data_IF_943275942017
#
_entry.id   IF_943275942017
#
_cell.length_a   1.000
_cell.length_b   1.000
_cell.length_c   1.000
_cell.angle_alpha   90.00
_cell.angle_beta   90.00
_cell.angle_gamma   90.00
#
_symmetry.space_group_name_H-M   'P 1'
#
loop_
_entity.id
_entity.type
_entity.pdbx_description
1 polymer ?
#
# COMPACT_ATOMS: atom_id res chain seq x y z
N UNK A 1 12.16 -9.08 -7.31
CA UNK A 1 11.21 -9.72 -6.64
C UNK A 1 9.72 -9.37 -7.99
N UNK A 2 10.27 -8.59 -8.63
CA UNK A 2 9.33 -8.85 -9.98
C UNK A 2 9.17 -9.66 -10.56
N UNK A 3 10.00 -10.48 -11.03
CA UNK A 3 10.53 -11.63 -11.68
C UNK A 3 9.69 -13.35 -10.95
N UNK A 4 10.21 -13.27 -10.04
CA UNK A 4 10.06 -13.99 -9.28
C UNK A 4 9.56 -13.72 -7.56
N UNK A 5 8.74 -14.81 -6.62
CA UNK A 5 8.60 -14.30 -5.60
C UNK A 5 9.54 -14.74 -4.87
N UNK A 6 9.15 -14.08 -3.32
CA UNK A 6 10.40 -14.47 -2.12
C UNK A 6 11.15 -15.54 -2.15
N UNK A 7 9.95 -16.71 -2.03
CA UNK A 7 10.54 -17.82 -1.44
C UNK A 7 11.25 -18.47 -2.74
N UNK A 8 11.33 -17.80 -4.18
CA UNK A 8 12.14 -18.41 -5.49
C UNK A 8 13.40 -17.59 -5.22
N UNK A 9 13.37 -16.47 -4.70
CA UNK A 9 14.61 -15.67 -5.33
C UNK A 9 15.88 -15.99 -4.21
N UNK A 10 17.10 -16.04 -5.04
CA UNK A 10 17.85 -16.52 -4.37
C UNK A 10 19.21 -15.11 -4.59
N UNK A 11 20.34 -14.42 -3.25
CA UNK A 11 20.79 -13.57 -3.41
C UNK A 11 21.57 -13.67 -4.79
N UNK A 12 22.56 -14.89 -5.43
CA UNK A 12 23.62 -15.44 -6.36
C UNK A 12 22.51 -14.38 -7.48
N UNK A 13 21.37 -14.69 -8.04
CA UNK A 13 21.03 -14.34 -8.88
C UNK A 13 20.19 -12.37 -8.52
N UNK A 14 20.16 -11.82 -7.65
CA UNK A 14 19.85 -10.30 -6.95
C UNK A 14 21.08 -9.61 -7.43
N UNK A 15 22.45 -10.54 -6.86
CA UNK A 15 23.70 -9.81 -6.99
C UNK A 15 24.06 -9.55 -8.66
N UNK A 16 23.67 -10.71 -9.21
CA UNK A 16 24.05 -10.90 -10.67
C UNK A 16 23.55 -10.08 -11.77
N UNK A 17 22.16 -9.96 -11.17
CA UNK A 17 20.65 -8.41 -11.79
C UNK A 17 21.50 -7.34 -11.19
N UNK A 18 21.64 -7.16 -10.27
CA UNK A 18 22.56 -5.41 -9.82
C UNK A 18 23.95 -5.54 -10.51
N UNK A 19 24.85 -6.38 -10.92
CA UNK A 19 25.97 -5.86 -11.11
C UNK A 19 26.75 -5.34 -10.11
N UNK A 20 26.80 -6.51 -9.22
CA UNK A 20 27.40 -5.89 -8.09
C UNK A 20 28.35 -7.51 -7.19
N UNK A 21 29.29 -7.05 -6.48
CA UNK A 21 30.36 -8.07 -5.39
C UNK A 21 28.88 -8.44 -4.42
N UNK A 22 29.30 -10.02 -4.57
CA UNK A 22 28.02 -10.71 -3.07
C UNK A 22 28.56 -10.17 -1.62
N UNK A 23 29.32 -9.70 -1.76
CA UNK A 23 29.97 -9.05 -0.53
C UNK A 23 29.77 -7.28 0.10
N UNK A 24 29.24 -7.24 -1.21
CA UNK A 24 28.42 -5.95 -1.38
C UNK A 24 26.91 -5.97 -0.86
N UNK A 25 25.97 -7.15 -1.20
CA UNK A 25 25.32 -6.95 -0.30
C UNK A 25 24.69 -7.18 0.63
N UNK A 26 25.94 -8.39 1.39
CA UNK A 26 26.10 -8.45 2.98
C UNK A 26 26.55 -7.28 3.74
N UNK A 27 26.94 -6.17 3.22
CA UNK A 27 27.10 -4.70 3.46
C UNK A 27 26.16 -3.95 4.20
N UNK A 28 24.59 -4.53 3.47
CA UNK A 28 23.32 -3.47 3.69
C UNK A 28 22.46 -4.68 3.93
N UNK A 29 22.00 -5.84 3.70
CA UNK A 29 21.13 -6.72 3.83
C UNK A 29 21.64 -7.77 4.61
N UNK A 30 20.84 -8.82 6.05
CA UNK A 30 21.61 -9.90 5.94
C UNK A 30 21.34 -11.18 5.30
N UNK A 31 19.85 -10.73 4.85
CA UNK A 31 19.37 -11.83 3.45
C UNK A 31 18.33 -11.51 2.70
N UNK A 32 17.73 -11.90 1.57
CA UNK A 32 16.84 -11.76 0.36
C UNK A 32 15.47 -11.02 1.48
N UNK A 33 15.08 -11.82 2.27
CA UNK A 33 14.04 -11.02 3.34
C UNK A 33 14.25 -9.88 3.73
N UNK A 34 15.28 -9.13 4.38
CA UNK A 34 15.65 -8.36 4.71
C UNK A 34 15.45 -6.86 3.57
N UNK A 35 15.90 -7.36 2.51
CA UNK A 35 16.10 -6.51 1.32
C UNK A 35 14.70 -6.32 0.90
N UNK A 36 14.07 -7.69 0.72
CA UNK A 36 12.55 -7.75 0.07
C UNK A 36 11.34 -6.88 1.33
N UNK A 37 11.92 -7.10 2.65
CA UNK A 37 11.27 -5.90 3.73
C UNK A 37 11.29 -4.72 3.38
N UNK A 38 12.72 -4.07 3.07
CA UNK A 38 13.16 -2.75 3.14
C UNK A 38 12.92 -2.51 1.69
N UNK A 39 12.25 -2.97 0.81
CA UNK A 39 11.93 -2.85 -0.65
C UNK A 39 10.29 -2.67 -0.29
N UNK A 40 9.70 -3.05 0.44
CA UNK A 40 7.91 -2.90 0.68
C UNK A 40 7.76 -1.91 1.54
N UNK A 41 8.47 -1.74 2.32
CA UNK A 41 8.59 -0.49 3.06
C UNK A 41 8.91 0.94 2.31
N UNK A 42 9.50 0.40 1.35
CA UNK A 42 9.87 1.83 0.46
C UNK A 42 8.72 2.24 -0.07
N UNK A 43 8.32 1.22 -0.43
CA UNK A 43 6.68 1.56 -1.76
C UNK A 43 5.42 2.39 -0.77
N UNK A 44 5.44 1.36 0.68
CA UNK A 44 4.57 1.72 1.55
C UNK A 44 4.65 3.51 1.96
N UNK A 45 6.20 3.56 2.15
CA UNK A 45 6.23 4.86 2.56
C UNK A 45 5.88 5.69 1.21
N UNK A 46 6.01 5.55 0.09
CA UNK A 46 6.24 6.73 -1.12
C UNK A 46 4.30 6.06 -1.25
N UNK A 47 3.51 5.45 -0.69
CA UNK A 47 2.19 5.37 -0.84
C UNK A 47 1.57 6.05 0.40
N UNK A 48 2.38 6.49 1.94
CA UNK A 48 1.58 7.35 2.46
C UNK A 48 1.69 8.43 2.13
N UNK A 49 3.18 8.96 1.71
CA UNK A 49 2.78 10.20 1.27
C UNK A 49 2.04 10.80 0.10
N UNK A 50 1.74 9.87 -0.42
CA UNK A 50 1.06 10.12 -1.52
C UNK A 50 -0.47 10.58 -1.35
N UNK A 51 -1.10 9.46 -0.24
CA UNK A 51 -2.55 9.82 0.85
C UNK A 51 -2.38 10.96 1.41
N UNK A 52 -0.94 11.64 1.86
CA UNK A 52 -1.52 12.90 2.77
C UNK A 52 -1.09 13.84 1.37
N UNK A 53 -0.55 13.98 0.86
CA UNK A 53 -0.34 15.25 -0.50
C UNK A 53 -1.61 14.97 -1.19
N UNK A 54 -2.55 13.69 -1.69
CA UNK A 54 -3.90 13.80 -2.03
C UNK A 54 -5.12 14.48 -1.12
N UNK A 55 -4.78 14.29 -0.22
CA UNK A 55 -5.95 14.33 1.05
C UNK A 55 -5.34 16.45 1.21
N UNK A 56 -4.12 17.03 0.61
CA UNK A 56 -4.21 18.16 0.97
C UNK A 56 -4.68 18.94 0.05
N UNK A 57 -4.76 18.12 -1.47
CA UNK A 57 -5.60 18.57 -2.41
C UNK A 57 -6.67 18.58 -3.03
N UNK A 58 -7.33 17.84 -2.06
CA UNK A 58 -8.70 17.79 -1.58
C UNK A 58 -9.47 18.22 -0.66
N UNK A 59 -8.56 19.45 -0.41
CA UNK A 59 -9.25 20.07 0.88
C UNK A 59 -9.05 19.28 1.87
N UNK A 60 -9.07 18.24 2.63
CA UNK A 60 -9.17 17.58 3.93
C UNK A 60 -10.76 17.02 3.68
N UNK A 61 -11.24 16.79 2.70
CA UNK A 61 -12.51 16.06 2.35
C UNK A 61 -11.91 14.48 1.61
N UNK A 62 -12.51 13.72 3.47
CA UNK A 62 -11.91 12.02 3.11
C UNK A 62 -12.09 11.22 2.55
N UNK A 63 -13.34 11.53 1.53
CA UNK A 63 -13.66 10.52 0.27
C UNK A 63 -13.67 11.10 -0.91
N UNK A 64 -13.17 12.32 -1.26
CA UNK A 64 -12.20 13.27 -2.28
C UNK A 64 -11.40 12.49 -2.08
N UNK A 65 -10.51 12.59 -1.41
CA UNK A 65 -9.30 12.10 -0.92
C UNK A 65 -8.43 10.25 -1.10
N UNK A 66 -9.21 9.98 -0.72
CA UNK A 66 -9.68 8.49 -0.67
C UNK A 66 -10.10 8.05 -2.70
N UNK A 67 -10.71 8.96 -2.91
CA UNK A 67 -11.01 8.39 -4.72
C UNK A 67 -9.91 8.63 -5.27
N UNK A 68 -9.22 9.98 -4.99
CA UNK A 68 -8.09 10.15 -6.00
C UNK A 68 -7.02 9.11 -5.82
N UNK A 69 -6.28 8.67 -4.24
CA UNK A 69 -5.55 8.03 -3.74
C UNK A 69 -5.79 6.59 -4.21
N UNK A 70 -7.29 5.95 -4.44
CA UNK A 70 -7.32 4.66 -4.62
C UNK A 70 -7.31 4.60 -6.38
N UNK A 71 -7.76 5.55 -7.09
CA UNK A 71 -7.59 5.90 -8.23
C UNK A 71 -5.86 5.71 -8.84
N UNK A 72 -4.70 6.42 -8.31
CA UNK A 72 -3.59 6.74 -8.52
C UNK A 72 -3.00 5.01 -7.63
N UNK A 73 -3.35 4.47 -6.63
CA UNK A 73 -3.02 2.98 -6.71
C UNK A 73 -3.01 2.00 -6.73
N UNK A 74 -4.48 2.10 -7.87
CA UNK A 74 -4.90 1.02 -8.32
C UNK A 74 -4.50 0.48 -9.53
N UNK A 75 -4.31 1.60 -10.50
CA UNK A 75 -3.25 1.99 -11.84
C UNK A 75 -1.77 1.27 -11.53
N UNK A 76 -1.08 1.34 -10.31
CA UNK A 76 0.25 1.48 -9.87
C UNK A 76 0.18 -0.28 -9.73
N UNK A 77 -0.67 -0.59 -9.38
CA UNK A 77 -0.89 -2.26 -8.83
C UNK A 77 -1.01 -3.01 -10.10
N UNK A 78 -2.21 -2.30 -10.96
CA UNK A 78 -2.68 -3.47 -11.89
C UNK A 78 -1.31 -3.08 -13.09
N UNK A 79 -1.31 -2.04 -13.80
CA UNK A 79 -0.49 -1.33 -14.70
C UNK A 79 1.02 -0.80 -14.86
N UNK A 80 1.26 -0.26 -13.29
CA UNK A 80 2.22 0.38 -13.25
C UNK A 80 3.71 -0.60 -13.11
N UNK A 81 4.39 0.23 -13.11
CA UNK A 81 6.53 -0.04 -13.27
C UNK A 81 6.29 -1.43 -12.45
N UNK A 82 5.46 -1.03 -11.47
CA UNK A 82 5.91 -2.27 -10.19
C UNK A 82 4.93 -3.22 -9.82
N UNK A 83 3.75 -3.28 -11.10
CA UNK A 83 2.77 -4.01 -11.22
C UNK A 83 3.19 -5.65 -10.49
N UNK A 84 4.25 -6.15 -11.43
CA UNK A 84 4.80 -7.78 -11.13
C UNK A 84 5.14 -8.10 -9.69
N UNK A 85 5.97 -6.94 -9.20
CA UNK A 85 5.82 -6.85 -7.51
C UNK A 85 4.56 -7.13 -6.98
N UNK A 86 3.68 -6.38 -7.13
CA UNK A 86 2.38 -6.09 -6.54
C UNK A 86 1.84 -8.02 -6.65
N UNK A 87 1.69 -7.64 -7.83
CA UNK A 87 1.34 -9.82 -8.20
C UNK A 87 1.88 -10.77 -7.26
N UNK A 88 2.89 -10.64 -6.71
CA UNK A 88 4.49 -11.60 -6.55
C UNK A 88 3.05 -11.55 -4.93
N UNK A 89 3.11 -10.72 -4.59
CA UNK A 89 2.84 -10.20 -3.35
C UNK A 89 1.59 -10.52 -2.87
N UNK A 90 0.46 -10.01 -3.95
CA UNK A 90 -0.73 -10.41 -3.75
C UNK A 90 -1.36 -12.01 -3.86
N UNK A 91 -1.43 -12.22 -5.00
CA UNK A 91 -1.40 -13.85 -5.03
C UNK A 91 -0.56 -14.75 -4.54
N UNK A 92 0.50 -14.47 -3.89
CA UNK A 92 1.83 -15.74 -3.09
C UNK A 92 1.37 -15.70 -2.05
N UNK A 93 0.56 -14.46 -0.96
CA UNK A 93 0.44 -14.34 0.05
C UNK A 93 2.11 -13.84 0.43
N UNK A 94 2.94 -13.55 -0.39
CA UNK A 94 4.35 -13.21 0.50
C UNK A 94 4.33 -12.27 1.46
N UNK A 95 2.86 -11.42 1.69
CA UNK A 95 2.73 -10.45 2.81
C UNK A 95 2.46 -11.09 4.10
N UNK A 96 2.10 -12.47 4.31
CA UNK A 96 2.26 -12.94 5.30
C UNK A 96 3.51 -13.40 6.11
N UNK A 97 4.63 -13.85 5.18
CA UNK A 97 6.02 -13.97 5.08
C UNK A 97 6.55 -12.71 5.64
N UNK A 98 6.61 -11.51 5.36
CA UNK A 98 7.04 -10.36 5.64
C UNK A 98 6.45 -9.62 7.17
N UNK A 99 5.02 -10.02 7.57
CA UNK A 99 4.61 -9.92 8.89
C UNK A 99 5.40 -10.75 9.88
N UNK A 100 6.25 -11.76 9.54
CA UNK A 100 6.68 -13.06 10.29
C UNK A 100 7.91 -12.52 10.25
N UNK A 101 8.44 -11.84 9.49
CA UNK A 101 10.30 -11.03 9.55
C UNK A 101 9.91 -9.83 10.33
N UNK A 102 9.51 -9.66 11.68
CA UNK A 102 9.44 -8.49 12.27
C UNK A 102 10.95 -8.09 12.71
N UNK A 103 10.78 -6.40 12.40
CA UNK A 103 12.44 -5.65 12.08
C UNK A 103 13.32 -6.05 13.59
N UNK A 104 13.74 -7.19 13.78
CA UNK A 104 14.42 -7.28 14.67
C UNK A 104 15.65 -7.75 14.05
N UNK A 105 16.25 -7.06 13.04
CA UNK A 105 17.52 -7.84 12.34
C UNK A 105 18.11 -6.75 11.54
N UNK A 106 17.38 -6.03 11.09
CA UNK A 106 17.73 -4.77 10.03
C UNK A 106 19.60 -3.91 11.00
N UNK A 107 20.63 -4.18 10.21
CA UNK A 107 22.03 -3.95 10.71
C UNK A 107 21.82 -2.13 10.07
N UNK A 108 20.65 -1.97 9.23
CA UNK A 108 20.66 -0.30 8.98
C UNK A 108 20.09 -0.12 10.12
N UNK A 109 21.15 0.80 10.43
CA UNK A 109 21.06 2.14 10.95
C UNK A 109 20.53 3.42 10.24
N UNK A 110 19.57 3.36 9.48
CA UNK A 110 18.81 4.23 8.87
C UNK A 110 18.51 5.02 9.99
N UNK A 111 18.60 6.34 10.31
CA UNK A 111 17.77 7.22 10.44
C UNK A 111 16.43 7.40 10.94
N UNK A 112 15.65 6.47 9.99
CA UNK A 112 14.50 6.48 9.87
C UNK A 112 14.04 5.21 10.65
N UNK A 113 13.04 5.14 11.79
CA UNK A 113 12.21 3.54 12.42
C UNK A 113 10.87 4.22 11.79
N UNK A 114 10.57 2.73 11.06
CA UNK A 114 9.59 2.86 10.01
C UNK A 114 8.22 2.88 10.91
N UNK A 115 7.69 2.27 12.02
CA UNK A 115 7.02 2.59 13.23
C UNK A 115 6.84 3.60 13.45
N UNK A 116 8.10 5.06 13.73
CA UNK A 116 7.92 6.06 14.09
C UNK A 116 7.01 6.72 12.86
N UNK A 117 7.61 6.74 11.55
CA UNK A 117 6.86 7.61 10.31
C UNK A 117 5.45 7.06 10.14
N UNK A 118 5.29 5.86 10.27
CA UNK A 118 4.02 5.31 9.90
C UNK A 118 2.87 6.07 11.43
N UNK A 119 3.44 6.08 12.39
CA UNK A 119 2.51 6.66 13.32
C UNK A 119 2.31 8.13 13.31
N UNK A 120 3.42 9.19 13.16
CA UNK A 120 3.38 10.24 12.26
C UNK A 120 2.61 10.37 11.06
N UNK A 121 2.53 9.76 10.32
CA UNK A 121 1.61 9.82 8.59
C UNK A 121 0.49 9.37 9.38
N UNK A 122 0.11 8.68 9.73
CA UNK A 122 -1.50 8.67 10.53
C UNK A 122 -2.15 9.65 11.45
N UNK A 123 -1.21 10.31 12.14
CA UNK A 123 -1.22 11.19 12.72
C UNK A 123 -1.86 12.54 11.42
N UNK A 124 -0.77 12.72 11.06
CA UNK A 124 -0.63 13.79 10.04
C UNK A 124 -1.85 13.95 8.85
N UNK A 125 -2.57 12.45 8.81
CA UNK A 125 -3.83 12.34 8.14
C UNK A 125 -4.80 12.29 8.69
N UNK A 126 -4.95 12.24 10.09
CA UNK A 126 -5.98 12.71 11.25
C UNK A 126 -6.19 14.23 11.47
N UNK A 127 -5.33 14.81 11.30
CA UNK A 127 -4.84 16.51 11.53
C UNK A 127 -5.15 17.54 10.20
N UNK A 128 -5.46 16.51 9.00
CA UNK A 128 -5.56 17.06 7.32
C UNK A 128 -7.38 17.15 7.09
N UNK A 129 -8.00 15.89 7.61
CA UNK A 129 -9.39 15.66 7.34
C UNK A 129 -10.06 16.87 7.88
N UNK A 130 -11.22 17.59 6.65
CA UNK A 130 -11.86 18.39 7.64
C UNK A 130 -13.13 17.75 8.13
N UNK A 131 -12.88 17.68 9.57
CA UNK A 131 -14.15 16.92 9.95
C UNK A 131 -15.30 17.56 10.47
N UNK A 132 -15.48 18.52 9.73
CA UNK A 132 -16.81 19.54 9.47
C UNK A 132 -17.60 18.87 8.71
N UNK A 133 -17.34 18.12 7.85
CA UNK A 133 -17.95 17.47 6.15
C UNK A 133 -18.54 16.10 6.88
N UNK A 134 -17.60 15.67 8.21
CA UNK A 134 -18.49 14.63 8.78
C UNK A 134 -19.02 14.38 9.74
N UNK A 135 -20.19 13.14 9.81
CA UNK A 135 -20.86 13.15 11.22
C UNK A 135 -20.13 12.33 12.01
N UNK A 136 -18.47 12.83 12.17
CA UNK A 136 -17.79 12.04 13.90
C UNK A 136 -17.86 13.10 14.91
N UNK A 137 -17.96 12.44 16.07
CA UNK A 137 -17.94 13.14 17.11
C UNK A 137 -16.49 13.45 18.03
N UNK A 138 -15.65 12.18 17.78
CA UNK A 138 -14.50 12.02 18.33
C UNK A 138 -13.33 11.66 17.59
N UNK A 139 -12.29 11.66 17.70
CA UNK A 139 -11.15 10.52 17.07
C UNK A 139 -11.37 9.65 17.06
N UNK A 140 -11.57 8.72 18.02
CA UNK A 140 -12.06 7.27 17.97
C UNK A 140 -13.44 6.94 17.01
N UNK A 141 -14.08 7.77 16.91
CA UNK A 141 -15.33 7.49 15.28
C UNK A 141 -14.28 8.12 13.54
N UNK A 142 -13.58 9.16 13.94
CA UNK A 142 -12.95 9.07 12.91
C UNK A 142 -12.16 8.04 12.38
N UNK A 143 -11.36 7.99 13.28
CA UNK A 143 -10.16 6.43 12.87
C UNK A 143 -10.86 5.17 12.88
N UNK A 144 -12.28 5.21 13.52
CA UNK A 144 -13.26 3.46 12.80
C UNK A 144 -13.52 4.04 11.24
N UNK A 145 -14.14 5.19 11.30
CA UNK A 145 -14.22 5.69 9.63
C UNK A 145 -13.01 5.49 8.40
N UNK A 146 -11.70 5.56 9.02
CA UNK A 146 -11.15 5.77 8.12
C UNK A 146 -10.43 3.96 7.85
N UNK A 147 -10.49 3.35 8.68
CA UNK A 147 -10.38 2.21 9.18
C UNK A 147 -11.71 1.54 8.18
N UNK A 148 -12.78 1.74 8.10
CA UNK A 148 -13.60 1.21 7.25
C UNK A 148 -13.54 1.52 5.77
N UNK A 149 -12.94 2.66 5.16
CA UNK A 149 -12.79 3.19 4.09
C UNK A 149 -11.36 2.41 3.52
N UNK A 150 -10.34 2.52 4.74
CA UNK A 150 -9.46 1.57 4.41
C UNK A 150 -9.17 0.40 3.99
N UNK A 151 -10.18 -0.58 4.84
CA UNK A 151 -10.75 -1.66 4.38
C UNK A 151 -11.44 -1.99 2.77
N UNK A 152 -12.10 -1.05 2.68
CA UNK A 152 -12.85 -0.90 1.35
C UNK A 152 -11.99 -0.99 0.43
N UNK A 153 -10.72 -0.28 0.42
CA UNK A 153 -9.37 -0.24 -0.34
C UNK A 153 -9.00 -1.60 -0.64
N UNK A 154 -8.36 -2.15 0.39
CA UNK A 154 -7.95 -3.85 0.63
C UNK A 154 -8.86 -4.30 0.01
N UNK A 155 -9.84 -4.48 0.19
CA UNK A 155 -10.86 -5.55 0.01
C UNK A 155 -11.08 -5.17 -1.80
N UNK A 156 -11.10 -4.54 -2.33
CA UNK A 156 -11.05 -3.54 -3.51
C UNK A 156 -10.47 -4.30 -4.41
N UNK A 157 -8.83 -3.77 -3.96
CA UNK A 157 -7.76 -3.98 -4.35
C UNK A 157 -7.59 -6.28 -4.74
N UNK A 158 -7.82 -6.60 -3.41
CA UNK A 158 -7.85 -8.02 -3.38
C UNK A 158 -8.57 -8.51 -4.90
N UNK A 159 -10.26 -8.01 -5.02
CA UNK A 159 -10.85 -8.20 -5.67
C UNK A 159 -10.88 -7.80 -7.05
N UNK A 160 -10.41 -6.91 -7.50
CA UNK A 160 -9.89 -6.58 -8.55
C UNK A 160 -8.48 -7.13 -9.41
N UNK A 161 -7.68 -7.24 -8.47
CA UNK A 161 -6.87 -8.11 -8.70
C UNK A 161 -7.12 -9.39 -9.60
N UNK A 162 -8.09 -10.12 -8.20
CA UNK A 162 -8.54 -11.31 -9.16
C UNK A 162 -9.28 -11.22 -10.21
N UNK A 163 -9.61 -10.90 -10.56
CA UNK A 163 -10.72 -10.42 -12.09
C UNK A 163 -9.98 -9.60 -12.60
N UNK A 164 -9.20 -8.85 -12.59
CA UNK A 164 -7.70 -8.74 -13.95
C UNK A 164 -7.20 -9.92 -14.53
N UNK A 165 -7.15 -10.71 -13.34
CA UNK A 165 -6.04 -12.02 -13.69
C UNK A 165 -6.59 -12.90 -14.47
N UNK A 166 -8.06 -12.98 -14.04
CA UNK A 166 -8.98 -13.87 -14.87
C UNK A 166 -9.93 -13.75 -15.56
N UNK A 167 -10.23 -11.95 -16.51
CA UNK A 167 -10.95 -11.66 -17.43
C UNK A 167 -10.07 -11.05 -17.86
N UNK A 168 -10.06 -10.85 -19.65
CA UNK A 168 -9.71 -10.08 -20.25
C UNK A 168 -10.76 -8.68 -20.32
N UNK A 169 -12.01 -8.55 -19.73
CA UNK A 169 -12.94 -7.85 -19.65
C UNK A 169 -12.41 -6.72 -19.02
N UNK A 170 -12.07 -7.27 -17.61
CA UNK A 170 -12.30 -6.33 -16.51
C UNK A 170 -10.34 -5.04 -16.52
N UNK A 171 -11.29 -3.84 -16.50
CA UNK A 171 -10.10 -3.05 -16.25
C UNK A 171 -10.35 -1.75 -14.91
N UNK A 172 -9.07 -1.30 -15.20
CA UNK A 172 -8.29 -0.63 -14.32
C UNK A 172 -9.97 0.59 -13.83
N UNK A 173 -10.35 1.17 -14.80
CA UNK A 173 -11.55 2.04 -14.43
C UNK A 173 -13.01 1.21 -14.25
N UNK A 174 -13.01 0.18 -14.21
CA UNK A 174 -14.13 -1.10 -13.57
C UNK A 174 -13.87 -0.92 -12.51
N UNK A 175 -12.55 -1.29 -11.70
CA UNK A 175 -12.00 -0.76 -10.51
C UNK A 175 -12.28 -0.11 -9.50
N UNK A 176 -11.96 1.40 -10.55
CA UNK A 176 -12.49 2.53 -9.76
C UNK A 176 -13.82 2.98 -9.50
N UNK A 177 -14.50 2.44 -10.67
CA UNK A 177 -16.07 2.77 -10.87
C UNK A 177 -16.65 1.76 -9.59
N UNK A 178 -16.42 0.38 -9.60
CA UNK A 178 -16.71 -0.31 -7.98
C UNK A 178 -16.13 0.41 -6.35
N UNK A 179 -14.92 0.94 -6.74
CA UNK A 179 -14.31 1.49 -5.06
C UNK A 179 -15.40 2.48 -4.78
N UNK A 180 -15.57 3.65 -6.00
CA UNK A 180 -16.29 5.14 -6.03
C UNK A 180 -17.77 4.66 -5.23
N UNK A 181 -18.63 3.39 -6.34
CA UNK A 181 -19.97 2.78 -5.86
C UNK A 181 -19.59 3.09 -4.72
N UNK A 182 -18.67 2.10 -3.82
CA UNK A 182 -18.94 1.35 -2.52
C UNK A 182 -18.88 2.52 -1.81
N UNK A 183 -17.69 3.78 -1.64
CA UNK A 183 -17.46 4.50 -1.26
C UNK A 183 -18.39 5.84 -1.19
N UNK A 184 -19.46 5.53 -2.03
CA UNK A 184 -20.45 6.50 -2.06
C UNK A 184 -21.94 6.33 -1.13
N UNK A 185 -22.14 4.65 -1.20
CA UNK A 185 -22.56 4.25 0.03
C UNK A 185 -21.87 4.69 1.04
N UNK A 186 -20.90 4.41 1.28
CA UNK A 186 -20.10 4.76 3.05
C UNK A 186 -20.89 6.01 3.00
N UNK A 187 -20.40 6.80 2.38
CA UNK A 187 -20.80 8.41 2.29
C UNK A 187 -22.33 8.69 2.13
N UNK A 188 -23.08 8.01 1.68
CA UNK A 188 -24.71 8.79 1.95
C UNK A 188 -25.20 7.50 2.71
N UNK A 189 -24.69 6.40 2.98
CA UNK A 189 -25.64 5.21 3.68
C UNK A 189 -26.15 4.99 2.60
N UNK A 190 -26.94 3.54 3.13
CA UNK A 190 -28.01 2.75 1.90
C UNK A 190 -29.42 2.31 2.62
N UNK A 191 -29.41 3.84 2.91
CA UNK A 191 -31.00 4.20 3.71
C UNK A 191 -31.55 5.27 2.50
N UNK A 192 -32.77 5.15 1.93
CA UNK A 192 -33.42 6.65 0.99
C UNK A 192 -34.50 7.41 2.42
#
# INVERSE_FOLDING_TARGET
>A
FSRVPLKEASIANIVKLADIPRGSFYQYFEDKEDLYFYYFETMRRDSSKDMLQLMKESDGDLFKGFESYFSKMIYEILEGENASFYRNLFMKMDYRASRKVAPHTSRQKTPHDPHKEHKQDAKELLELIDRTKLKVKNDHELELLIQLVMNTVFTTIAHSYRLFSTSEDYSVEQAISEFNLKLSWLKNGVYK
#
